data_IF_627774365138
#
_entry.id   IF_627774365138
#
_cell.length_a   1.000
_cell.length_b   1.000
_cell.length_c   1.000
_cell.angle_alpha   90.00
_cell.angle_beta   90.00
_cell.angle_gamma   90.00
#
_symmetry.space_group_name_H-M   'P 1'
#
loop_
_entity.id
_entity.type
_entity.pdbx_description
1 polymer ?
#
# COMPACT_ATOMS: atom_id res chain seq x y z
N UNK A 1 -44.31 -15.59 54.76
CA UNK A 1 -42.93 -15.54 54.72
C UNK A 1 -42.72 -15.63 52.95
N UNK A 2 -42.92 -15.27 52.27
CA UNK A 2 -42.64 -15.13 50.67
C UNK A 2 -42.34 -14.33 49.70
N UNK A 3 -41.69 -13.08 50.21
CA UNK A 3 -41.36 -12.32 49.41
C UNK A 3 -39.34 -11.97 48.87
N UNK A 4 -38.85 -12.70 49.82
CA UNK A 4 -37.56 -12.64 49.44
C UNK A 4 -37.10 -13.44 48.37
N UNK A 5 -37.29 -14.87 48.36
CA UNK A 5 -36.92 -15.81 46.79
C UNK A 5 -37.19 -15.11 45.50
N UNK A 6 -38.11 -14.23 45.24
CA UNK A 6 -38.24 -13.55 44.44
C UNK A 6 -37.65 -12.22 44.16
N UNK A 7 -37.02 -11.38 44.52
CA UNK A 7 -36.81 -10.62 44.71
C UNK A 7 -34.87 -11.11 44.16
N UNK A 8 -34.26 -12.05 45.39
CA UNK A 8 -32.85 -12.66 44.51
C UNK A 8 -32.81 -13.12 43.03
N UNK A 9 -33.64 -14.02 42.25
CA UNK A 9 -33.55 -14.07 41.34
C UNK A 9 -33.80 -13.16 40.47
N UNK A 10 -34.79 -12.12 40.30
CA UNK A 10 -34.69 -10.99 39.41
C UNK A 10 -33.47 -10.65 39.21
N UNK A 11 -32.79 -10.65 40.68
CA UNK A 11 -31.56 -9.60 41.09
C UNK A 11 -30.28 -10.30 40.15
N UNK A 12 -29.85 -12.12 39.99
CA UNK A 12 -29.41 -12.80 39.67
C UNK A 12 -29.89 -12.97 37.82
N UNK A 13 -31.01 -12.84 37.36
CA UNK A 13 -31.60 -12.63 36.11
C UNK A 13 -30.93 -11.05 35.61
N UNK A 14 -30.91 -10.15 36.64
CA UNK A 14 -30.77 -8.66 35.71
C UNK A 14 -28.87 -9.34 35.85
N UNK A 15 -28.47 -9.33 36.82
CA UNK A 15 -26.70 -9.63 36.85
C UNK A 15 -26.42 -10.21 35.80
N UNK A 16 -26.98 -11.29 35.80
CA UNK A 16 -26.56 -12.44 34.46
C UNK A 16 -26.62 -11.81 32.46
N UNK A 17 -27.73 -10.65 32.70
CA UNK A 17 -28.36 -10.32 31.53
C UNK A 17 -27.27 -9.15 31.46
N UNK A 18 -26.93 -8.07 32.75
CA UNK A 18 -25.48 -7.51 32.39
C UNK A 18 -23.88 -7.82 32.27
N UNK A 19 -23.71 -9.15 32.60
CA UNK A 19 -22.74 -9.78 31.81
C UNK A 19 -22.57 -9.98 30.90
N UNK A 20 -23.65 -10.73 30.17
CA UNK A 20 -23.98 -10.89 28.52
C UNK A 20 -23.66 -10.00 27.90
N UNK A 21 -24.43 -8.67 28.48
CA UNK A 21 -24.34 -7.28 27.01
C UNK A 21 -22.40 -6.85 27.09
N UNK A 22 -21.93 -7.35 28.67
CA UNK A 22 -21.00 -6.91 28.79
C UNK A 22 -19.92 -7.00 27.58
N UNK A 23 -19.43 -8.94 28.12
CA UNK A 23 -19.32 -10.00 27.01
C UNK A 23 -19.64 -9.41 25.74
N UNK A 24 -20.64 -9.48 25.37
CA UNK A 24 -21.50 -8.77 23.74
C UNK A 24 -20.64 -7.65 23.33
N UNK A 25 -20.30 -6.52 24.55
CA UNK A 25 -19.86 -5.63 23.97
C UNK A 25 -18.40 -5.31 23.77
N UNK A 26 -17.63 -6.33 24.30
CA UNK A 26 -16.58 -6.26 25.06
C UNK A 26 -15.87 -7.34 22.98
N UNK A 27 -17.11 -8.26 22.90
CA UNK A 27 -16.39 -8.66 21.49
C UNK A 27 -16.84 -8.32 20.46
N UNK A 28 -17.75 -7.44 19.97
CA UNK A 28 -18.08 -6.98 19.11
C UNK A 28 -16.81 -5.60 19.01
N UNK A 29 -16.63 -5.05 20.02
CA UNK A 29 -15.40 -3.99 20.08
C UNK A 29 -14.22 -4.73 19.84
N UNK A 30 -13.84 -6.13 20.11
CA UNK A 30 -12.62 -6.37 19.61
C UNK A 30 -13.03 -6.80 17.89
N UNK A 31 -13.58 -7.70 17.70
CA UNK A 31 -13.89 -7.88 16.33
C UNK A 31 -13.93 -6.72 15.43
N UNK A 32 -14.19 -5.69 15.34
CA UNK A 32 -14.02 -4.04 14.99
C UNK A 32 -12.61 -3.62 14.50
N UNK A 33 -11.60 -3.86 15.83
CA UNK A 33 -10.27 -3.48 16.03
C UNK A 33 -9.67 -4.79 15.64
N UNK A 34 -9.65 -5.81 15.64
CA UNK A 34 -9.30 -6.67 14.08
C UNK A 34 -9.35 -6.94 13.25
N UNK A 35 -10.59 -6.81 12.97
CA UNK A 35 -10.87 -6.64 11.47
C UNK A 35 -10.86 -5.36 10.64
N UNK A 36 -10.93 -4.11 11.27
CA UNK A 36 -10.17 -3.01 11.13
C UNK A 36 -8.21 -2.84 10.85
N UNK A 37 -7.94 -3.72 11.58
CA UNK A 37 -6.65 -3.38 11.71
C UNK A 37 -5.74 -4.55 10.74
N UNK A 38 -6.84 -5.61 10.52
CA UNK A 38 -6.37 -6.50 9.69
C UNK A 38 -6.29 -6.21 8.17
N UNK A 39 -7.19 -5.52 7.77
CA UNK A 39 -7.30 -4.64 6.46
C UNK A 39 -6.00 -3.72 5.92
N UNK A 40 -5.91 -3.09 7.04
CA UNK A 40 -4.70 -2.24 6.92
C UNK A 40 -3.43 -2.84 7.11
N UNK A 41 -3.17 -4.39 7.67
CA UNK A 41 -1.74 -4.65 7.75
C UNK A 41 -1.63 -5.54 6.60
N UNK A 42 -3.16 -5.83 5.68
CA UNK A 42 -2.87 -6.73 4.37
C UNK A 42 -2.84 -5.52 3.32
N UNK A 43 -3.19 -4.59 3.22
CA UNK A 43 -2.92 -3.61 2.29
C UNK A 43 -1.31 -3.06 2.22
N UNK A 44 -1.42 -3.11 3.15
CA UNK A 44 0.46 -2.54 3.53
C UNK A 44 1.24 -3.55 3.33
N UNK A 45 0.85 -5.02 3.51
CA UNK A 45 2.18 -6.14 2.79
C UNK A 45 1.83 -5.94 1.69
N UNK A 46 0.09 -6.34 0.82
CA UNK A 46 0.02 -6.18 -0.72
C UNK A 46 0.86 -4.76 -1.67
N UNK A 47 0.94 -3.71 -0.80
CA UNK A 47 1.86 -2.45 -1.22
C UNK A 47 3.43 -2.94 -1.55
N UNK A 48 3.92 -3.43 -0.68
CA UNK A 48 5.37 -4.02 -0.53
C UNK A 48 5.71 -5.02 -1.32
N UNK A 49 4.62 -5.72 -1.68
CA UNK A 49 4.42 -7.37 -2.42
C UNK A 49 4.83 -6.25 -3.66
N UNK A 50 3.87 -5.40 -4.27
CA UNK A 50 3.90 -4.94 -5.56
C UNK A 50 4.59 -4.35 -5.89
N UNK A 51 5.36 -3.02 -4.79
CA UNK A 51 6.72 -2.58 -5.12
C UNK A 51 7.79 -3.30 -5.86
N UNK A 52 7.84 -4.70 -5.20
CA UNK A 52 8.51 -5.66 -5.20
C UNK A 52 8.69 -6.52 -6.53
N UNK A 53 7.42 -6.53 -7.09
CA UNK A 53 7.10 -7.34 -8.47
C UNK A 53 7.47 -6.32 -9.50
N UNK A 54 6.83 -4.87 -9.42
CA UNK A 54 7.42 -3.94 -10.34
C UNK A 54 8.81 -3.40 -10.33
N UNK A 55 9.88 -4.36 -9.80
CA UNK A 55 10.88 -4.22 -9.90
C UNK A 55 11.44 -5.51 -11.02
N UNK A 56 10.55 -6.72 -10.91
CA UNK A 56 11.44 -7.48 -11.50
C UNK A 56 10.20 -7.49 -13.27
N UNK A 57 8.91 -6.53 -13.27
CA UNK A 57 8.59 -6.38 -14.65
C UNK A 57 8.96 -5.21 -15.13
N UNK A 58 9.29 -4.74 -14.26
CA UNK A 58 10.35 -3.27 -15.25
C UNK A 58 11.47 -3.76 -15.80
N UNK A 59 12.42 -4.65 -15.28
CA UNK A 59 13.46 -5.19 -15.72
C UNK A 59 12.96 -6.55 -16.94
N UNK A 60 12.34 -6.80 -16.95
CA UNK A 60 11.36 -7.80 -18.19
C UNK A 60 11.37 -6.65 -19.22
N UNK A 61 10.81 -5.83 -18.81
CA UNK A 61 10.03 -5.09 -19.91
C UNK A 61 11.23 -4.03 -20.73
N UNK A 62 12.52 -3.91 -19.97
CA UNK A 62 14.01 -3.80 -20.28
C UNK A 62 14.47 -4.20 -20.91
N UNK A 63 14.51 -6.08 -20.83
CA UNK A 63 15.23 -6.88 -21.75
C UNK A 63 15.07 -6.79 -23.51
N UNK A 64 13.89 -5.90 -24.26
CA UNK A 64 13.99 -6.24 -25.70
C UNK A 64 14.92 -4.56 -25.73
N UNK A 65 15.62 -4.39 -24.82
CA UNK A 65 16.69 -2.68 -25.11
C UNK A 65 15.54 -1.40 -25.32
N UNK A 66 14.70 -1.61 -25.43
CA UNK A 66 13.35 -0.33 -24.95
C UNK A 66 12.28 -0.36 -23.76
N UNK A 67 12.19 0.87 -23.36
CA UNK A 67 11.11 1.01 -22.26
C UNK A 67 10.26 2.03 -22.73
N UNK A 68 9.44 1.67 -22.28
CA UNK A 68 7.70 2.66 -22.76
C UNK A 68 7.35 3.42 -21.58
N UNK A 69 6.85 4.26 -21.74
CA UNK A 69 6.33 4.67 -20.36
C UNK A 69 4.75 3.87 -20.39
N UNK A 70 3.82 2.71 -21.05
CA UNK A 70 2.91 2.24 -20.98
C UNK A 70 3.39 1.21 -19.93
N UNK A 71 5.04 0.68 -20.20
CA UNK A 71 5.37 -0.98 -19.85
C UNK A 71 5.26 -0.33 -18.46
N UNK A 72 6.02 0.91 -17.65
CA UNK A 72 6.45 1.25 -16.70
C UNK A 72 5.01 1.40 -15.98
N UNK A 73 3.89 2.67 -16.58
CA UNK A 73 2.96 2.84 -16.14
C UNK A 73 2.34 1.19 -15.53
N UNK A 74 2.50 0.12 -16.41
CA UNK A 74 1.92 -1.28 -16.23
C UNK A 74 2.93 -1.90 -15.15
N UNK A 75 3.89 -1.74 -14.70
CA UNK A 75 4.64 -2.23 -13.73
C UNK A 75 4.70 -1.15 -11.98
N UNK A 76 4.61 0.14 -12.43
CA UNK A 76 4.29 0.61 -11.31
C UNK A 76 3.09 1.35 -11.19
N UNK A 77 2.20 1.33 -12.15
CA UNK A 77 0.90 2.33 -11.64
C UNK A 77 1.10 3.92 -12.15
N UNK A 78 0.59 4.58 -12.10
CA UNK A 78 0.65 6.25 -12.92
C UNK A 78 1.42 7.58 -11.93
N UNK A 79 1.58 7.00 -10.74
CA UNK A 79 2.28 8.07 -10.24
C UNK A 79 3.66 7.67 -9.90
N UNK A 80 4.70 7.80 -11.15
CA UNK A 80 5.84 8.04 -11.30
C UNK A 80 6.41 9.29 -12.08
N UNK A 81 7.50 9.50 -11.72
CA UNK A 81 8.91 9.91 -12.59
C UNK A 81 9.61 9.33 -12.74
N UNK A 82 10.58 10.00 -14.23
CA UNK A 82 12.02 9.27 -14.77
C UNK A 82 13.10 10.46 -15.16
N UNK A 83 14.28 10.07 -14.68
CA UNK A 83 15.06 10.58 -15.02
C UNK A 83 16.03 10.15 -15.70
N UNK A 84 16.64 10.56 -16.53
CA UNK A 84 17.95 9.28 -17.09
C UNK A 84 19.17 10.23 -16.91
N UNK A 85 19.93 9.39 -15.66
CA UNK A 85 21.19 9.46 -15.47
C UNK A 85 22.44 8.82 -16.13
N UNK A 86 23.41 9.50 -16.22
CA UNK A 86 24.94 8.64 -16.95
C UNK A 86 24.83 7.08 -15.91
N UNK A 87 24.78 5.99 -17.27
CA UNK A 87 24.23 4.83 -17.28
C UNK A 87 23.43 4.24 -16.29
N UNK A 88 22.29 4.93 -15.88
CA UNK A 88 21.18 4.53 -15.48
C UNK A 88 19.55 5.40 -15.93
N UNK A 89 18.48 4.60 -15.72
CA UNK A 89 17.19 5.57 -15.93
C UNK A 89 16.82 5.03 -14.71
N UNK A 90 16.37 6.23 -13.90
CA UNK A 90 16.13 6.14 -12.47
C UNK A 90 14.52 6.58 -12.84
N UNK A 91 13.73 5.48 -12.16
CA UNK A 91 12.21 5.64 -12.49
C UNK A 91 11.70 5.75 -10.69
N UNK A 92 11.29 7.11 -10.07
CA UNK A 92 10.90 7.12 -8.85
C UNK A 92 9.47 6.59 -8.95
N UNK A 93 8.72 5.62 -8.38
CA UNK A 93 7.35 5.68 -7.81
C UNK A 93 6.95 5.97 -6.69
N UNK A 94 5.44 6.29 -6.73
CA UNK A 94 4.28 6.34 -5.51
C UNK A 94 3.12 5.38 -5.26
N UNK A 95 3.63 4.61 -4.39
CA UNK A 95 2.61 3.39 -3.95
C UNK A 95 1.54 3.97 -2.80
N UNK A 96 0.13 4.31 -2.46
CA UNK A 96 -0.31 4.62 -1.68
C UNK A 96 -1.52 3.38 -1.71
N UNK A 97 -2.25 3.13 -0.60
CA UNK A 97 -3.37 2.58 -0.05
C UNK A 97 -4.78 3.49 -0.14
N UNK A 98 -5.85 3.82 -0.90
CA UNK A 98 -6.75 4.50 -1.03
C UNK A 98 -7.56 4.62 0.06
N UNK A 99 -7.60 3.48 1.34
CA UNK A 99 -8.61 3.20 1.83
C UNK A 99 -8.20 4.18 3.37
N UNK A 100 -6.71 3.84 3.46
CA UNK A 100 -5.83 4.42 4.35
C UNK A 100 -5.52 5.92 4.80
N UNK A 101 -6.02 6.75 5.11
CA UNK A 101 -6.21 8.63 4.96
C UNK A 101 -4.54 8.70 4.85
N UNK A 102 -4.09 9.36 3.59
CA UNK A 102 -3.33 10.25 2.87
C UNK A 102 -1.51 10.06 3.38
N UNK A 103 -1.65 9.47 4.29
CA UNK A 103 -0.11 9.09 5.06
C UNK A 103 0.63 7.68 5.15
N UNK A 104 -0.03 6.76 4.76
CA UNK A 104 0.73 5.31 4.29
C UNK A 104 0.83 5.32 3.01
N UNK A 105 1.80 6.22 2.02
CA UNK A 105 1.98 5.46 1.46
C UNK A 105 4.02 5.21 1.53
N UNK A 106 3.98 4.61 0.11
CA UNK A 106 5.50 3.79 -0.17
C UNK A 106 6.16 4.52 -1.19
N UNK A 107 7.72 5.10 -1.26
CA UNK A 107 7.86 5.53 -2.23
C UNK A 107 9.18 5.02 -2.96
N UNK A 108 9.35 4.47 -4.22
CA UNK A 108 10.38 3.55 -4.41
C UNK A 108 11.20 4.26 -5.23
N UNK A 109 12.51 4.47 -5.26
CA UNK A 109 13.58 4.14 -6.79
C UNK A 109 13.74 2.83 -7.03
N UNK A 110 13.47 2.87 -8.52
CA UNK A 110 13.93 1.77 -9.47
C UNK A 110 14.94 2.05 -9.76
N UNK A 111 16.70 1.64 -9.83
CA UNK A 111 17.60 2.39 -11.18
C UNK A 111 18.06 1.09 -11.91
N UNK A 112 17.48 1.73 -13.57
CA UNK A 112 17.67 0.58 -14.40
C UNK A 112 18.92 0.83 -14.97
N UNK A 113 20.16 -0.15 -15.12
CA UNK A 113 20.86 0.13 -15.49
C UNK A 113 21.37 -0.01 -17.19
N UNK A 114 21.78 1.53 -17.88
CA UNK A 114 21.94 0.97 -19.14
C UNK A 114 23.62 0.90 -19.83
N UNK A 115 23.61 0.16 -20.77
CA UNK A 115 22.21 -0.42 -21.70
C UNK A 115 21.18 -0.55 -21.10
N UNK A 116 20.03 -0.62 -21.78
CA UNK A 116 18.88 -1.38 -21.32
C UNK A 116 19.06 -2.93 -22.16
N UNK A 117 18.24 -3.95 -21.94
CA UNK A 117 18.56 -5.52 -22.71
C UNK A 117 18.59 -6.53 -22.07
N UNK A 118 19.08 -7.94 -22.67
CA UNK A 118 19.17 -8.75 -21.74
C UNK A 118 19.66 -8.45 -20.15
N UNK A 119 20.82 -7.64 -20.65
CA UNK A 119 22.34 -7.90 -19.15
C UNK A 119 21.43 -6.67 -18.21
N UNK A 120 20.05 -6.13 -18.59
CA UNK A 120 19.45 -4.83 -17.66
C UNK A 120 19.35 -5.99 -16.41
N UNK A 121 19.43 -4.75 -15.46
CA UNK A 121 19.72 -4.95 -13.85
C UNK A 121 18.51 -3.74 -13.26
N UNK A 122 17.56 -4.04 -12.45
CA UNK A 122 17.04 -3.32 -11.45
C UNK A 122 17.09 -3.08 -10.29
N UNK A 123 17.99 -2.22 -9.52
CA UNK A 123 17.51 -1.84 -8.12
C UNK A 123 16.55 -1.17 -7.83
N UNK A 124 16.14 -1.96 -6.51
CA UNK A 124 14.86 -1.39 -5.50
C UNK A 124 15.55 -0.96 -4.37
N UNK A 125 14.85 1.05 -4.20
CA UNK A 125 15.38 1.65 -2.92
C UNK A 125 14.30 2.56 -2.43
N UNK A 126 13.63 2.07 -1.33
CA UNK A 126 12.76 2.62 -0.72
C UNK A 126 13.71 4.17 -0.09
N UNK A 127 13.20 5.11 -0.39
CA UNK A 127 13.28 6.65 -0.47
C UNK A 127 12.22 7.43 0.95
N UNK A 128 12.61 8.22 1.63
CA UNK A 128 11.95 8.95 2.91
C UNK A 128 11.11 9.86 1.58
N UNK A 129 9.94 9.84 1.86
CA UNK A 129 8.72 10.12 1.73
C UNK A 129 8.96 11.71 1.42
N UNK A 130 9.77 12.72 2.05
CA UNK A 130 10.06 13.87 1.90
C UNK A 130 11.15 14.43 1.05
N UNK A 131 11.55 13.16 0.16
CA UNK A 131 12.30 13.84 -1.05
C UNK A 131 12.19 14.19 -2.20
N UNK A 132 12.18 15.16 -2.59
CA UNK A 132 12.08 15.91 -4.03
C UNK A 132 10.47 15.24 -4.77
N UNK A 133 11.22 14.56 -5.21
CA UNK A 133 10.10 13.69 -6.74
C UNK A 133 8.72 13.19 -6.01
N UNK A 134 9.51 12.59 -4.62
CA UNK A 134 8.69 11.34 -3.89
C UNK A 134 7.57 12.50 -3.10
N UNK A 135 7.84 13.93 -2.84
CA UNK A 135 6.89 14.83 -2.38
C UNK A 135 5.99 15.51 -3.23
N UNK A 136 6.00 15.31 -4.21
CA UNK A 136 5.51 15.95 -5.45
C UNK A 136 4.43 14.58 -6.29
N UNK A 137 5.15 13.50 -6.11
CA UNK A 137 4.25 12.17 -6.56
C UNK A 137 2.88 12.15 -5.52
N UNK A 138 3.10 12.15 -4.46
CA UNK A 138 2.03 12.11 -3.19
C UNK A 138 1.09 12.72 -3.25
N UNK A 139 1.78 14.29 -3.72
CA UNK A 139 0.19 15.03 -4.51
C UNK A 139 -0.29 14.52 -5.29
N UNK A 140 -1.63 14.55 -5.32
CA UNK A 140 -2.48 14.21 -6.26
C UNK A 140 -2.69 14.87 -7.88
N UNK A 141 -1.77 14.94 -8.04
CA UNK A 141 -1.51 15.51 -9.22
C UNK A 141 0.14 15.50 -10.06
N UNK A 142 0.37 14.52 -10.33
CA UNK A 142 1.65 14.14 -11.56
C UNK A 142 1.15 13.47 -12.81
N UNK A 143 1.34 14.69 -13.25
CA UNK A 143 1.00 14.77 -15.04
C UNK A 143 1.80 13.22 -15.66
N UNK A 144 1.22 12.29 -15.98
CA UNK A 144 1.64 11.02 -16.85
C UNK A 144 1.96 11.86 -17.81
N UNK A 145 3.45 11.41 -18.64
CA UNK A 145 3.80 11.53 -20.10
C UNK A 145 2.94 11.36 -20.43
N UNK A 146 2.55 12.62 -21.53
CA UNK A 146 1.11 12.14 -21.95
C UNK A 146 0.90 11.55 -23.91
N UNK A 147 1.72 10.31 -23.71
CA UNK A 147 1.91 9.44 -24.68
C UNK A 147 2.25 7.85 -24.40
N UNK A 148 1.29 7.17 -25.33
CA UNK A 148 1.53 5.74 -24.47
C UNK A 148 2.24 5.20 -25.04
N UNK A 149 3.54 5.44 -25.96
CA UNK A 149 3.80 4.64 -27.09
C UNK A 149 5.59 5.81 -27.08
N UNK A 150 5.73 6.39 -26.14
CA UNK A 150 7.16 6.82 -25.90
C UNK A 150 8.18 5.92 -25.11
N UNK A 151 8.95 6.09 -26.30
CA UNK A 151 10.16 5.21 -25.18
C UNK A 151 11.00 6.31 -24.71
N UNK A 152 11.69 5.80 -23.22
CA UNK A 152 11.79 6.54 -22.36
C UNK A 152 13.85 6.45 -22.82
#
# INVERSE_FOLDING_TARGET
MRKTTSRALILSVGLVLVVALAMFGMFLWWLTVEWLGGGERAEVNNMSLRSTAASEDLKAAAEDGELTVREVNKAVGFRWAVERMHGSLDVVAYFSVEAVKEETGLCILYKINLPLGPATSVTRTELPKERGNCRELSMKYVRSPDSDASVL
#
